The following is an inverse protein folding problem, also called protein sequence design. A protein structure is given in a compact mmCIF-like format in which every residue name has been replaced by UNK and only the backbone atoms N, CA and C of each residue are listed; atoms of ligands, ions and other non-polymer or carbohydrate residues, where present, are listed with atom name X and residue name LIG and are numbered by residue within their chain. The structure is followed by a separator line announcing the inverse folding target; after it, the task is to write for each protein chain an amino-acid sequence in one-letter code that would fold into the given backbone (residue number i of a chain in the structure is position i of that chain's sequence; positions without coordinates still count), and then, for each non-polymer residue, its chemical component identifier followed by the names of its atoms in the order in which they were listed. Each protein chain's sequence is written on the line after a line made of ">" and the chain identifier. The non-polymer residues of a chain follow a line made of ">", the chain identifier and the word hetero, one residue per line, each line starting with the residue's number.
data_IF_881595034419
#
_entry.id   IF_881595034419
#
_cell.length_a   1.000
_cell.length_b   1.000
_cell.length_c   1.000
_cell.angle_alpha   90.00
_cell.angle_beta   90.00
_cell.angle_gamma   90.00
#
_symmetry.space_group_name_H-M   'P 1'
#
loop_
_entity.id
_entity.type
_entity.pdbx_description
1 polymer ?
#
# COMPACT_ATOMS: atom_id res chain seq x y z
N UNK A 1 3.95 9.39 -11.59
CA UNK A 1 3.98 10.25 -12.10
C UNK A 1 3.12 11.33 -10.81
N UNK A 2 1.97 11.61 -10.38
CA UNK A 2 1.71 12.44 -9.21
C UNK A 2 1.93 11.68 -7.98
N UNK A 3 2.07 10.29 -8.04
CA UNK A 3 2.29 9.27 -6.87
C UNK A 3 3.65 9.21 -6.73
N UNK A 4 4.53 9.26 -7.56
CA UNK A 4 6.14 9.38 -7.32
C UNK A 4 6.40 10.64 -6.92
N UNK A 5 5.99 12.04 -7.21
CA UNK A 5 6.19 13.23 -6.82
C UNK A 5 5.91 13.32 -5.58
N UNK A 6 4.90 13.15 -4.77
CA UNK A 6 4.04 12.85 -4.06
C UNK A 6 4.96 12.19 -2.69
N UNK A 7 5.70 11.09 -3.08
CA UNK A 7 6.04 10.03 -2.13
C UNK A 7 8.14 10.80 -2.12
N UNK A 8 8.43 11.45 -3.20
CA UNK A 8 9.61 12.43 -2.69
C UNK A 8 9.67 13.32 -1.79
N UNK A 9 8.20 14.03 -1.96
CA UNK A 9 7.96 15.41 -1.32
C UNK A 9 7.92 14.53 0.52
N UNK A 10 6.93 13.52 0.83
CA UNK A 10 6.83 12.99 1.92
C UNK A 10 8.44 12.07 2.51
N UNK A 11 8.95 11.62 1.33
CA UNK A 11 10.39 11.23 2.19
C UNK A 11 11.60 12.12 2.92
N UNK A 12 11.23 13.37 1.97
CA UNK A 12 11.97 14.66 2.85
C UNK A 12 11.75 15.11 4.19
N UNK A 13 10.10 15.31 4.28
CA UNK A 13 9.52 15.58 5.07
C UNK A 13 9.24 14.64 6.46
N UNK A 14 9.32 13.05 6.60
CA UNK A 14 9.23 12.49 7.03
C UNK A 14 10.14 11.64 7.44
N UNK A 15 11.17 11.43 7.86
CA UNK A 15 12.50 10.42 8.53
C UNK A 15 11.71 9.38 9.37
N UNK A 16 11.08 8.10 8.59
CA UNK A 16 10.64 7.50 9.95
C UNK A 16 11.64 6.26 10.16
N UNK A 17 11.79 6.26 11.12
CA UNK A 17 12.70 5.19 11.21
C UNK A 17 12.12 3.56 12.11
N UNK A 18 10.96 3.78 12.42
CA UNK A 18 9.82 2.95 12.68
C UNK A 18 10.11 1.85 11.94
N UNK A 19 10.38 0.14 12.02
CA UNK A 19 10.64 -0.84 11.29
C UNK A 19 8.66 -1.13 11.28
N UNK A 20 8.35 -1.62 9.66
CA UNK A 20 7.09 -2.25 9.78
C UNK A 20 7.27 -3.35 10.16
N UNK A 21 6.43 -3.63 11.08
CA UNK A 21 5.95 -5.05 11.81
C UNK A 21 4.54 -5.56 11.20
N UNK A 22 4.77 -6.90 10.63
CA UNK A 22 3.58 -7.81 10.15
C UNK A 22 3.62 -8.53 11.10
N UNK A 23 2.01 -9.31 11.05
CA UNK A 23 1.29 -10.58 11.79
C UNK A 23 2.31 -11.53 11.12
N UNK A 24 2.30 -12.92 11.73
CA UNK A 24 2.87 -13.98 11.00
C UNK A 24 1.63 -14.11 10.01
N UNK A 25 2.78 -15.23 9.07
CA UNK A 25 1.81 -15.44 7.83
C UNK A 25 1.15 -16.73 7.75
N UNK A 26 1.35 -17.73 8.89
CA UNK A 26 1.62 -18.86 8.86
C UNK A 26 1.97 -19.78 8.00
N UNK A 27 1.81 -20.73 8.86
CA UNK A 27 3.17 -22.16 8.31
C UNK A 27 3.11 -22.36 7.35
N UNK A 28 2.77 -22.26 6.45
CA UNK A 28 3.06 -22.48 4.77
C UNK A 28 3.72 -21.79 4.28
N UNK A 29 2.93 -20.56 4.49
CA UNK A 29 4.14 -19.18 3.75
C UNK A 29 5.33 -19.00 4.49
N UNK A 30 4.99 -19.11 5.46
CA UNK A 30 6.43 -18.85 6.49
C UNK A 30 7.71 -19.99 5.48
N UNK A 31 7.20 -20.93 5.83
CA UNK A 31 7.63 -22.17 4.56
C UNK A 31 8.34 -21.31 3.53
N UNK A 32 7.32 -21.45 2.73
CA UNK A 32 7.84 -20.74 1.59
C UNK A 32 8.66 -19.61 1.31
N UNK A 33 8.26 -19.00 2.15
CA UNK A 33 9.11 -17.57 2.40
C UNK A 33 10.47 -17.85 2.30
N UNK A 34 10.85 -18.85 3.56
CA UNK A 34 12.23 -19.68 3.46
C UNK A 34 12.63 -20.15 2.76
N UNK A 35 11.99 -21.39 2.09
CA UNK A 35 12.68 -21.86 0.41
C UNK A 35 12.92 -20.40 -0.48
N UNK A 36 12.20 -20.12 -1.04
CA UNK A 36 12.17 -19.00 -1.72
C UNK A 36 13.98 -17.83 -1.02
N UNK A 37 13.50 -17.23 -0.15
CA UNK A 37 14.94 -16.66 0.50
C UNK A 37 15.93 -17.24 0.11
N UNK A 38 16.42 -18.71 0.35
CA UNK A 38 16.81 -19.79 0.47
C UNK A 38 17.55 -19.51 -1.06
N UNK A 39 16.83 -20.19 -2.16
CA UNK A 39 16.82 -20.56 -3.75
C UNK A 39 17.24 -18.87 -4.34
N UNK A 40 17.38 -17.96 -3.92
CA UNK A 40 17.42 -16.59 -4.32
C UNK A 40 18.97 -15.88 -3.89
N UNK A 41 18.68 -16.46 -2.85
CA UNK A 41 20.41 -16.08 -1.75
C UNK A 41 20.28 -15.08 -1.47
N UNK A 42 19.14 -14.42 -0.70
CA UNK A 42 18.85 -13.50 -0.04
C UNK A 42 18.70 -14.26 1.90
N UNK A 43 18.35 -12.94 2.28
CA UNK A 43 18.01 -13.11 3.48
C UNK A 43 16.46 -13.74 3.48
N UNK A 44 15.42 -13.75 4.53
CA UNK A 44 14.38 -13.63 4.79
C UNK A 44 13.64 -12.50 5.16
N UNK A 45 14.00 -11.57 5.40
CA UNK A 45 13.96 -10.00 5.89
C UNK A 45 13.95 -9.11 4.45
N UNK A 46 14.83 -9.59 3.67
CA UNK A 46 15.41 -9.24 2.69
C UNK A 46 14.43 -9.33 1.32
N UNK A 47 14.12 -10.85 1.25
CA UNK A 47 13.48 -11.35 0.23
C UNK A 47 11.95 -11.02 0.52
N UNK A 48 11.32 -10.89 1.66
CA UNK A 48 9.86 -10.88 2.39
C UNK A 48 9.96 -8.93 2.07
N UNK A 49 10.72 -8.18 1.98
CA UNK A 49 10.56 -6.76 1.31
C UNK A 49 10.62 -6.32 0.13
N UNK A 50 11.08 -7.64 -0.80
CA UNK A 50 11.29 -7.48 -2.23
C UNK A 50 9.59 -7.67 -2.64
N UNK A 51 9.49 -8.67 -1.60
CA UNK A 51 8.04 -9.39 -2.43
C UNK A 51 6.59 -8.44 -2.51
N UNK A 52 7.05 -7.92 -1.55
CA UNK A 52 5.82 -7.04 -0.54
C UNK A 52 6.19 -5.55 -1.41
N UNK A 53 7.18 -4.75 -1.88
CA UNK A 53 7.37 -3.83 -2.45
C UNK A 53 6.80 -3.95 -4.32
N UNK A 54 7.29 -5.24 -4.78
CA UNK A 54 6.68 -5.85 -5.79
C UNK A 54 4.82 -5.79 -6.19
N UNK A 55 4.78 -6.56 -5.25
CA UNK A 55 2.86 -6.23 -4.85
C UNK A 55 2.36 -4.75 -5.40
N UNK A 56 3.01 -4.40 -4.08
CA UNK A 56 2.65 -2.47 -4.02
C UNK A 56 2.46 -1.83 -5.06
N UNK A 57 4.17 -1.97 -5.78
CA UNK A 57 3.76 -1.65 -7.70
C UNK A 57 3.31 -2.25 -8.28
N UNK A 58 2.45 -3.19 -8.00
CA UNK A 58 1.42 -3.78 -9.16
C UNK A 58 0.07 -2.93 -9.31
N UNK A 59 -0.19 -2.67 -7.49
CA UNK A 59 -1.28 -2.00 -7.06
C UNK A 59 -1.35 -0.38 -6.94
N UNK A 60 -0.29 -0.04 -7.83
CA UNK A 60 -0.02 1.72 -7.77
C UNK A 60 -1.03 2.18 -7.87
N UNK A 61 -1.13 2.01 -9.52
CA UNK A 61 -2.44 2.49 -10.35
C UNK A 61 -3.53 2.55 -9.50
N UNK A 62 -4.29 1.45 -8.72
CA UNK A 62 -5.58 0.87 -8.39
C UNK A 62 -5.79 1.33 -6.78
N UNK A 63 -4.51 2.00 -6.10
CA UNK A 63 -4.50 2.84 -5.09
C UNK A 63 -4.52 4.76 -5.40
N UNK A 64 -4.01 5.05 -6.73
CA UNK A 64 -3.88 6.50 -6.78
C UNK A 64 -5.98 6.53 -7.32
N UNK A 65 -5.79 5.46 -8.19
CA UNK A 65 -7.34 5.69 -8.63
C UNK A 65 -8.54 5.98 -6.82
N UNK A 66 -8.56 5.05 -6.20
CA UNK A 66 -9.19 5.09 -5.29
C UNK A 66 -8.67 6.33 -4.45
N UNK A 67 -7.59 6.79 -4.41
CA UNK A 67 -6.93 8.38 -3.39
C UNK A 67 -8.15 9.25 -4.41
N UNK A 68 -7.90 9.45 -5.35
CA UNK A 68 -8.88 10.24 -6.69
C UNK A 68 -10.01 10.22 -6.27
N UNK A 69 -10.51 9.11 -6.40
CA UNK A 69 -12.13 8.91 -6.05
C UNK A 69 -12.70 9.67 -4.84
N UNK A 70 -11.57 9.54 -3.54
CA UNK A 70 -11.94 10.10 -2.59
C UNK A 70 -11.74 11.83 -2.37
N UNK A 71 -10.45 11.69 -3.24
CA UNK A 71 -10.47 13.52 -3.30
C UNK A 71 -11.45 14.21 -3.76
N UNK A 72 -11.94 13.31 -5.28
CA UNK A 72 -12.80 14.26 -5.85
C UNK A 72 -14.56 14.55 -5.07
N UNK A 73 -14.65 12.92 -4.26
CA UNK A 73 -15.96 13.08 -3.40
C UNK A 73 -15.91 13.81 -2.47
N UNK A 74 -14.85 14.23 -1.99
CA UNK A 74 -14.42 14.85 -0.62
C UNK A 74 -14.21 16.48 -1.38
N UNK A 75 -14.61 16.65 -2.37
CA UNK A 75 -13.65 18.31 -2.72
C UNK A 75 -12.27 19.11 -2.55
N UNK A 76 -11.23 17.95 -2.67
CA UNK A 76 -10.61 18.35 -2.12
C UNK A 76 -9.00 18.01 -3.02
N UNK A 77 -8.31 18.13 -3.56
CA UNK A 77 -7.00 17.95 -4.44
C UNK A 77 -6.87 16.45 -3.79
N UNK A 78 -5.91 15.79 -4.68
CA UNK A 78 -5.42 14.39 -4.47
C UNK A 78 -4.69 14.71 -3.55
N UNK A 79 -3.42 15.27 -3.74
CA UNK A 79 -2.64 15.57 -3.02
C UNK A 79 -2.70 16.00 -0.85
N UNK A 80 -3.76 16.54 -1.32
CA UNK A 80 -3.95 16.26 0.06
C UNK A 80 -4.81 15.61 0.96
N UNK A 81 -5.66 14.69 0.06
CA UNK A 81 -6.16 13.85 0.39
C UNK A 81 -5.26 12.61 0.65
N UNK A 82 -4.14 12.17 0.07
CA UNK A 82 -3.05 11.62 0.22
C UNK A 82 -2.20 12.31 1.07
N UNK A 83 -1.93 13.28 1.94
CA UNK A 83 -1.32 13.29 3.19
C UNK A 83 -2.58 13.42 3.95
N UNK A 84 -3.48 13.30 3.95
CA UNK A 84 -5.25 12.87 4.89
C UNK A 84 -4.62 11.93 5.75
N UNK A 85 -4.45 11.01 4.56
CA UNK A 85 -4.68 9.76 4.70
C UNK A 85 -3.30 9.05 5.44
N UNK A 86 -2.05 9.32 5.15
CA UNK A 86 -0.50 9.17 5.53
C UNK A 86 -0.66 9.33 6.79
N UNK A 87 -1.13 10.93 7.33
CA UNK A 87 -1.17 11.27 8.38
C UNK A 87 -1.70 10.85 9.45
N UNK A 88 -3.30 9.99 8.90
CA UNK A 88 -4.17 9.53 9.76
C UNK A 88 -5.00 10.40 10.44
N UNK A 89 -5.32 11.53 9.48
CA UNK A 89 -6.00 13.04 10.35
C UNK A 89 -7.03 12.99 8.99
N UNK A 90 -7.66 11.64 8.06
CA UNK A 90 -8.47 11.91 7.34
C UNK A 90 -10.06 11.67 8.50
N UNK A 91 -11.19 11.85 8.04
CA UNK A 91 -12.06 11.82 8.04
C UNK A 91 -12.62 10.29 7.73
N UNK A 92 -13.45 9.52 8.94
CA UNK A 92 -13.65 8.16 8.77
C UNK A 92 -14.53 7.64 7.18
N UNK A 93 -13.95 6.94 6.59
CA UNK A 93 -14.71 6.43 5.49
C UNK A 93 -16.40 5.62 5.84
N UNK A 94 -16.88 6.67 5.14
CA UNK A 94 -18.49 6.00 5.21
C UNK A 94 -18.63 4.67 4.40
N UNK A 95 -19.51 4.25 4.43
CA UNK A 95 -20.08 2.62 3.79
C UNK A 95 -19.93 2.78 2.82
N UNK A 96 -20.80 4.10 1.77
CA UNK A 96 -20.83 4.41 0.26
C UNK A 96 -19.65 4.91 0.28
N UNK A 97 -18.66 5.07 0.33
CA UNK A 97 -17.46 4.99 0.18
C UNK A 97 -16.76 3.87 -0.05
N UNK A 98 -16.45 3.09 1.00
CA UNK A 98 -16.13 1.41 0.62
C UNK A 98 -16.69 0.83 -0.61
N UNK A 99 -17.79 0.81 -0.23
CA UNK A 99 -18.16 0.40 -1.77
C UNK A 99 -18.01 0.42 -3.03
N UNK A 100 -17.92 1.81 -2.90
CA UNK A 100 -17.58 2.33 -3.91
C UNK A 100 -16.42 2.03 -4.43
N UNK A 101 -15.17 2.07 -3.72
CA UNK A 101 -13.34 2.26 -3.48
C UNK A 101 -13.40 0.49 -4.04
N UNK A 102 -14.24 -0.37 -3.42
CA UNK A 102 -14.48 -1.78 -3.76
C UNK A 102 -14.37 -1.91 -5.21
N UNK A 103 -15.35 -1.22 -6.04
CA UNK A 103 -15.88 -1.41 -7.04
C UNK A 103 -14.71 -0.72 -8.28
N UNK A 104 -13.93 -0.17 -7.40
CA UNK A 104 -12.98 0.28 -8.28
C UNK A 104 -11.49 -0.52 -8.33
N UNK A 105 -11.58 -0.92 -10.04
CA UNK A 105 -10.51 -1.83 -10.41
C UNK A 105 -10.21 -3.05 -9.09
N UNK A 106 -11.10 -4.17 -8.87
CA UNK A 106 -11.26 -4.84 -7.95
C UNK A 106 -9.57 -5.76 -7.79
N UNK A 107 -8.73 -5.96 -7.16
CA UNK A 107 -7.89 -6.72 -6.78
C UNK A 107 -8.19 -8.33 -6.92
N UNK A 108 -7.85 -9.15 -8.08
CA UNK A 108 -9.17 -10.23 -8.11
C UNK A 108 -7.72 -11.39 -7.72
N UNK A 109 -6.44 -11.24 -7.12
CA UNK A 109 -5.58 -11.82 -6.47
C UNK A 109 -5.46 -11.90 -4.97
N UNK A 110 -6.10 -10.92 -4.39
CA UNK A 110 -6.10 -10.93 -3.29
C UNK A 110 -7.35 -12.04 -2.48
N UNK A 111 -8.00 -12.74 -2.89
CA UNK A 111 -8.87 -13.55 -2.96
C UNK A 111 -8.93 -14.86 -3.50
N UNK A 112 -8.37 -15.82 -2.96
CA UNK A 112 -7.80 -17.00 -3.43
C UNK A 112 -9.42 -18.20 -4.28
#
# INVERSE_FOLDING_TARGET
>A
VKIAMIHDRIQNMAAKDERLRIPPLGEWYEDLLTVDSAITGNTEPAQAASLLRAKLKERETIIAKRVQYLAAKRGIPFEEMWLQILKGKYQKLTQDEINALESIAPFKDEFP
#
